data_IF_695104013453
#
_entry.id   IF_695104013453
#
_cell.length_a   1.000
_cell.length_b   1.000
_cell.length_c   1.000
_cell.angle_alpha   90.00
_cell.angle_beta   90.00
_cell.angle_gamma   90.00
#
_symmetry.space_group_name_H-M   'P 1'
#
loop_
_entity.id
_entity.type
_entity.pdbx_description
1 polymer ?
#
# COMPACT_ATOMS: atom_id res chain seq x y z
N UNK A 1 -29.83 80.64 -32.60
CA UNK A 1 -29.03 81.14 -32.84
C UNK A 1 -27.84 81.47 -31.98
N UNK A 2 -27.22 80.05 -32.53
CA UNK A 2 -25.81 80.02 -33.10
C UNK A 2 -24.84 80.79 -32.15
N UNK A 3 -23.57 80.92 -32.10
CA UNK A 3 -22.92 79.37 -31.91
C UNK A 3 -21.18 80.28 -31.83
N UNK A 4 -20.43 79.07 -31.31
CA UNK A 4 -18.44 79.38 -31.35
C UNK A 4 -18.15 80.14 -30.51
N UNK A 5 -16.87 79.83 -29.68
CA UNK A 5 -15.75 78.82 -30.18
C UNK A 5 -14.50 79.27 -29.60
N UNK A 6 -13.61 78.24 -29.03
CA UNK A 6 -12.37 77.89 -29.50
C UNK A 6 -11.51 78.45 -28.70
N UNK A 7 -10.51 77.89 -27.76
CA UNK A 7 -9.25 77.21 -28.16
C UNK A 7 -8.55 76.35 -26.64
N UNK A 8 -8.41 74.89 -26.57
CA UNK A 8 -7.34 74.38 -27.48
C UNK A 8 -6.23 73.98 -26.18
N UNK A 9 -5.44 73.31 -26.59
CA UNK A 9 -5.44 71.87 -25.43
C UNK A 9 -3.70 71.76 -24.90
N UNK A 10 -4.02 71.28 -23.44
CA UNK A 10 -2.57 70.74 -22.81
C UNK A 10 -2.78 69.17 -23.03
N UNK A 11 -1.44 68.34 -22.78
CA UNK A 11 -1.04 67.07 -23.25
C UNK A 11 -1.11 66.24 -22.31
N UNK A 12 -1.31 64.56 -22.91
CA UNK A 12 -1.58 63.88 -21.69
C UNK A 12 -0.19 63.22 -20.75
N UNK A 13 -0.43 63.20 -19.50
CA UNK A 13 0.38 62.56 -18.87
C UNK A 13 0.61 61.19 -19.00
N UNK A 14 1.03 60.32 -19.56
CA UNK A 14 0.85 58.94 -19.77
C UNK A 14 1.26 58.14 -18.58
N UNK A 15 0.58 57.24 -17.98
CA UNK A 15 0.26 56.40 -17.05
C UNK A 15 0.82 55.28 -17.20
N UNK A 16 2.11 54.98 -16.47
CA UNK A 16 3.03 53.44 -16.68
C UNK A 16 2.36 52.43 -15.94
N UNK A 17 2.27 51.29 -17.10
CA UNK A 17 1.34 49.88 -16.50
C UNK A 17 2.15 49.40 -15.05
N UNK A 18 1.07 49.74 -13.94
CA UNK A 18 1.21 49.03 -12.98
C UNK A 18 1.20 47.43 -13.26
N UNK A 19 2.62 46.18 -12.87
CA UNK A 19 2.78 45.07 -13.30
C UNK A 19 1.75 44.03 -12.35
N UNK A 20 0.67 43.80 -12.44
CA UNK A 20 -0.04 42.63 -11.77
C UNK A 20 0.28 41.70 -11.38
N UNK A 21 1.30 41.52 -10.34
CA UNK A 21 1.60 40.26 -9.89
C UNK A 21 0.44 39.16 -9.97
N UNK A 22 0.63 37.97 -10.68
CA UNK A 22 -0.64 37.06 -10.48
C UNK A 22 -0.52 36.10 -9.18
N UNK A 23 -1.39 36.36 -8.57
CA UNK A 23 -1.88 35.44 -7.59
C UNK A 23 -1.41 33.49 -7.90
N UNK A 24 -0.93 33.33 -6.68
CA UNK A 24 -0.32 31.87 -7.10
C UNK A 24 -1.43 30.67 -6.43
N UNK A 25 -1.81 30.30 -7.00
CA UNK A 25 -3.04 29.33 -6.80
C UNK A 25 -2.62 28.49 -5.69
N UNK A 26 -3.40 28.97 -4.56
CA UNK A 26 -2.82 27.78 -3.34
C UNK A 26 -3.57 26.42 -3.77
N UNK A 27 -2.40 25.86 -3.85
CA UNK A 27 -3.14 24.17 -3.84
C UNK A 27 -4.08 23.71 -2.44
N UNK A 28 -5.20 23.26 -2.72
CA UNK A 28 -6.21 22.91 -1.59
C UNK A 28 -6.00 21.92 -1.11
N UNK A 29 -4.65 22.09 -0.20
CA UNK A 29 -4.62 20.40 0.66
C UNK A 29 -5.46 19.62 0.68
N UNK A 30 -5.45 18.75 0.24
CA UNK A 30 -6.88 16.97 -0.20
C UNK A 30 -6.65 16.60 1.92
N UNK A 31 -8.08 17.25 2.26
CA UNK A 31 -8.22 17.04 3.48
C UNK A 31 -8.77 15.21 3.56
N UNK A 32 -7.43 14.41 4.27
CA UNK A 32 -7.91 12.95 4.27
C UNK A 32 -8.86 12.90 4.40
N UNK A 33 -9.85 11.48 3.83
CA UNK A 33 -11.06 11.06 4.01
C UNK A 33 -10.44 10.61 5.44
N UNK A 34 -11.92 10.60 6.29
CA UNK A 34 -11.54 10.47 7.88
C UNK A 34 -11.43 8.02 7.26
N UNK A 35 -10.89 8.16 8.48
CA UNK A 35 -9.92 6.12 8.13
C UNK A 35 -11.66 5.69 8.10
N UNK A 36 -11.45 4.28 7.37
CA UNK A 36 -12.97 3.77 7.80
C UNK A 36 -13.38 3.38 8.73
N UNK A 37 -14.34 3.52 9.64
CA UNK A 37 -14.63 2.99 11.15
C UNK A 37 -15.07 1.05 10.61
N UNK A 38 -13.80 0.22 10.96
CA UNK A 38 -14.45 -1.34 10.67
C UNK A 38 -13.03 -1.60 11.27
N UNK A 39 -12.82 -3.43 10.89
CA UNK A 39 -11.83 -4.06 11.39
C UNK A 39 -10.86 -4.25 9.80
N UNK A 40 -9.28 -4.06 10.14
CA UNK A 40 -8.17 -4.11 9.15
C UNK A 40 -8.19 -5.62 9.24
N UNK A 41 -8.02 -6.48 8.39
CA UNK A 41 -7.31 -7.57 8.21
C UNK A 41 -6.25 -7.53 7.04
N UNK A 42 -4.84 -8.38 7.45
CA UNK A 42 -4.04 -8.14 6.72
C UNK A 42 -4.00 -9.76 6.53
N UNK A 43 -3.10 -9.76 5.61
CA UNK A 43 -3.07 -11.73 4.39
C UNK A 43 -1.74 -11.65 4.12
N UNK A 44 -0.69 -12.51 4.86
CA UNK A 44 0.68 -12.60 4.03
C UNK A 44 1.48 -14.43 4.55
N UNK A 45 2.48 -13.63 5.20
CA UNK A 45 3.45 -14.81 4.81
C UNK A 45 4.06 -15.23 6.52
N UNK A 46 5.24 -15.41 6.69
CA UNK A 46 6.56 -15.12 7.78
C UNK A 46 6.59 -14.05 8.09
N UNK A 47 6.96 -13.32 7.19
CA UNK A 47 7.23 -11.46 7.68
C UNK A 47 6.50 -10.80 8.14
N UNK A 48 4.93 -10.85 7.70
CA UNK A 48 3.70 -10.43 7.99
C UNK A 48 3.70 -10.92 9.53
N UNK A 49 3.48 -12.35 9.55
CA UNK A 49 3.60 -13.27 10.75
C UNK A 49 4.45 -12.51 12.21
N UNK A 50 5.68 -12.14 11.93
CA UNK A 50 6.31 -11.68 12.54
C UNK A 50 7.29 -12.80 13.03
N UNK A 51 7.03 -13.92 11.93
CA UNK A 51 8.09 -15.41 12.48
C UNK A 51 8.99 -15.30 13.93
N UNK A 52 8.93 -15.78 15.08
CA UNK A 52 10.15 -15.61 16.08
C UNK A 52 10.22 -14.59 16.77
N UNK A 53 8.90 -13.71 16.54
CA UNK A 53 8.96 -12.56 17.37
C UNK A 53 8.01 -12.46 18.33
N UNK A 54 7.46 -11.77 19.31
CA UNK A 54 6.28 -11.68 19.98
C UNK A 54 5.11 -10.82 19.05
N UNK A 55 3.98 -11.52 19.14
CA UNK A 55 3.10 -11.05 18.09
C UNK A 55 2.73 -9.03 18.13
N UNK A 56 3.25 -8.58 19.66
CA UNK A 56 2.71 -7.05 18.77
C UNK A 56 4.39 -6.64 18.34
N UNK A 57 4.90 -7.17 17.84
CA UNK A 57 6.52 -6.98 17.61
C UNK A 57 6.29 -6.82 16.01
N UNK A 58 5.34 -7.72 15.18
CA UNK A 58 4.85 -7.92 13.83
C UNK A 58 4.52 -6.42 13.47
N UNK A 59 5.02 -6.63 12.35
CA UNK A 59 4.76 -4.96 11.70
C UNK A 59 3.00 -4.63 11.44
N UNK A 60 2.47 -5.94 11.35
CA UNK A 60 0.43 -5.24 11.21
C UNK A 60 0.34 -5.02 12.81
N UNK A 61 0.73 -5.04 13.96
CA UNK A 61 0.77 -4.66 15.51
C UNK A 61 1.26 -3.25 15.60
N UNK A 62 2.49 -2.99 15.01
CA UNK A 62 2.67 -1.95 14.90
C UNK A 62 2.04 -0.62 14.55
N UNK A 63 1.89 -1.30 13.10
CA UNK A 63 0.76 -0.35 12.31
C UNK A 63 -0.88 -0.20 12.89
N UNK A 64 -0.55 -1.13 13.79
CA UNK A 64 -2.23 -0.95 15.14
C UNK A 64 -1.81 0.18 15.91
N UNK A 65 -0.82 0.14 16.55
CA UNK A 65 -0.50 0.71 17.89
C UNK A 65 -0.21 2.55 17.28
N UNK A 66 0.18 2.51 16.07
CA UNK A 66 0.69 3.70 15.27
C UNK A 66 -0.76 4.62 15.27
N UNK A 67 -1.31 4.15 14.70
CA UNK A 67 -2.61 4.49 13.66
C UNK A 67 -3.93 4.48 14.53
N UNK A 68 -3.85 3.45 15.62
CA UNK A 68 -5.26 2.84 16.41
C UNK A 68 -6.51 2.55 15.77
N UNK A 69 -5.61 1.66 14.30
CA UNK A 69 -6.56 0.83 13.76
C UNK A 69 -6.93 -0.68 14.47
N UNK A 70 -8.30 -0.99 14.27
CA UNK A 70 -8.16 -2.76 14.55
C UNK A 70 -7.54 -3.97 13.68
N UNK A 71 -6.65 -4.19 13.51
CA UNK A 71 -5.90 -4.74 12.49
C UNK A 71 -5.88 -5.92 13.24
N UNK A 72 -6.42 -7.08 12.40
CA UNK A 72 -6.07 -8.55 12.17
C UNK A 72 -5.28 -9.06 11.84
N UNK A 73 -4.10 -9.66 11.87
CA UNK A 73 -2.83 -10.04 11.59
C UNK A 73 -3.25 -12.28 11.04
N UNK A 74 -3.39 -12.21 9.59
CA UNK A 74 -3.27 -13.11 9.19
C UNK A 74 -2.37 -13.62 8.46
N UNK A 75 -1.15 -13.40 9.10
CA UNK A 75 0.15 -13.67 8.22
C UNK A 75 0.60 -15.17 9.18
N UNK A 76 0.46 -16.24 8.16
CA UNK A 76 1.72 -17.26 8.21
C UNK A 76 2.66 -18.07 7.53
N UNK A 77 3.23 -18.40 8.16
CA UNK A 77 4.87 -18.76 7.86
C UNK A 77 4.76 -19.98 6.62
N UNK A 78 5.46 -19.85 5.82
CA UNK A 78 5.67 -20.60 4.51
C UNK A 78 4.45 -20.06 3.52
N UNK A 79 3.19 -19.51 3.64
CA UNK A 79 2.35 -19.77 2.83
C UNK A 79 2.46 -18.71 1.42
N UNK A 80 1.92 -18.72 0.51
CA UNK A 80 1.35 -17.96 -0.53
C UNK A 80 0.40 -17.94 -0.98
N UNK A 81 0.21 -18.03 -2.46
CA UNK A 81 -0.89 -18.10 -3.65
C UNK A 81 -1.02 -19.26 -3.89
N UNK A 82 0.45 -19.91 -4.27
CA UNK A 82 0.11 -21.92 -4.73
C UNK A 82 0.85 -22.61 -3.90
N UNK A 83 1.61 -22.09 -2.47
CA UNK A 83 2.22 -23.03 -1.25
C UNK A 83 1.34 -22.86 -0.06
N UNK A 84 0.73 -24.19 0.49
CA UNK A 84 0.51 -24.13 1.98
C UNK A 84 1.70 -23.52 3.02
N UNK A 85 1.21 -22.83 4.13
CA UNK A 85 1.96 -22.60 4.57
C UNK A 85 1.72 -23.42 6.55
N UNK A 86 2.98 -23.39 7.61
CA UNK A 86 2.77 -24.19 8.57
C UNK A 86 1.11 -23.99 9.57
N UNK A 87 0.75 -22.74 9.00
CA UNK A 87 -1.00 -22.85 10.27
C UNK A 87 -1.49 -24.01 9.35
N UNK A 88 -1.43 -24.66 8.02
CA UNK A 88 -2.28 -25.33 7.55
C UNK A 88 -3.19 -24.94 6.13
N UNK A 89 -2.99 -23.85 6.18
CA UNK A 89 -3.80 -22.95 4.55
C UNK A 89 -2.24 -22.18 3.66
N UNK A 90 -3.10 -21.99 2.51
CA UNK A 90 -2.61 -21.26 1.67
C UNK A 90 -2.87 -20.13 1.56
N UNK A 91 -3.34 -18.83 0.91
CA UNK A 91 -3.75 -17.98 0.98
C UNK A 91 -5.24 -18.02 0.28
N UNK A 92 -5.81 -18.87 -0.42
CA UNK A 92 -7.06 -18.80 -0.32
C UNK A 92 -7.80 -19.21 1.44
N UNK A 93 -7.17 -20.39 2.02
CA UNK A 93 -7.34 -20.77 3.49
C UNK A 93 -7.60 -19.01 4.44
N UNK A 94 -6.19 -18.38 4.00
CA UNK A 94 -6.44 -17.25 4.71
C UNK A 94 -7.42 -16.31 4.25
N UNK A 95 -7.58 -16.27 2.98
CA UNK A 95 -9.02 -15.49 2.74
C UNK A 95 -10.43 -15.74 2.85
N UNK A 96 -10.66 -17.05 3.25
CA UNK A 96 -11.87 -17.54 3.89
C UNK A 96 -12.10 -16.83 4.97
N UNK A 97 -11.01 -16.90 6.19
CA UNK A 97 -10.61 -16.29 7.55
C UNK A 97 -10.88 -15.10 7.51
N UNK A 98 -10.36 -14.15 6.38
CA UNK A 98 -10.65 -12.85 6.20
C UNK A 98 -12.05 -12.54 6.21
N UNK A 99 -12.95 -12.85 5.40
CA UNK A 99 -14.39 -13.16 4.64
C UNK A 99 -15.35 -13.03 5.88
N UNK A 100 -14.56 -13.93 6.63
CA UNK A 100 -15.58 -14.17 8.12
C UNK A 100 -15.64 -13.50 9.24
N UNK A 101 -14.34 -12.26 9.19
CA UNK A 101 -14.43 -11.37 10.04
C UNK A 101 -15.16 -9.91 9.34
N UNK A 102 -15.55 -10.39 8.06
CA UNK A 102 -16.02 -8.95 7.42
C UNK A 102 -15.88 -7.36 7.54
N UNK A 103 -14.20 -7.50 7.43
CA UNK A 103 -13.46 -5.86 7.51
C UNK A 103 -13.95 -4.86 6.28
N UNK A 104 -13.50 -3.92 6.84
CA UNK A 104 -13.71 -2.60 5.75
C UNK A 104 -12.45 -2.73 5.19
N UNK A 105 -11.31 -2.96 5.20
CA UNK A 105 -10.51 -3.30 4.13
C UNK A 105 -9.80 -4.22 4.54
N UNK A 106 -8.99 -5.23 3.07
CA UNK A 106 -8.12 -6.25 3.27
C UNK A 106 -6.45 -5.87 3.15
N UNK A 107 -5.61 -5.66 3.53
CA UNK A 107 -4.30 -5.58 2.78
C UNK A 107 -3.82 -7.23 2.66
N UNK A 108 -3.28 -7.46 1.43
CA UNK A 108 -2.99 -8.36 1.10
C UNK A 108 -1.26 -8.12 0.61
N UNK A 109 -0.69 -8.90 1.14
CA UNK A 109 0.92 -8.89 0.89
C UNK A 109 1.34 -10.06 -0.28
N UNK A 110 1.94 -10.04 -1.32
CA UNK A 110 2.41 -10.90 -2.38
C UNK A 110 3.86 -11.58 -1.44
N UNK A 111 3.98 -13.20 -1.94
CA UNK A 111 4.88 -13.56 -1.47
C UNK A 111 5.73 -14.39 -2.31
N UNK A 112 6.93 -14.78 -1.41
CA UNK A 112 8.04 -15.08 -1.88
C UNK A 112 7.97 -16.54 -2.12
N UNK A 113 7.65 -17.13 -0.96
CA UNK A 113 6.89 -18.60 -1.04
C UNK A 113 6.55 -19.60 -1.87
N UNK A 114 5.89 -18.75 -3.28
CA UNK A 114 5.62 -18.62 -4.06
C UNK A 114 6.84 -19.48 -5.43
N UNK A 115 7.86 -19.00 -5.40
CA UNK A 115 9.02 -18.84 -6.13
C UNK A 115 9.36 -20.79 -6.71
N UNK A 116 8.60 -21.38 -6.19
CA UNK A 116 8.82 -23.26 -6.86
C UNK A 116 7.53 -23.14 -8.13
N UNK A 117 6.58 -21.98 -7.98
CA UNK A 117 5.33 -22.10 -9.07
C UNK A 117 5.71 -21.52 -10.30
N UNK A 118 5.42 -21.93 -11.17
CA UNK A 118 5.35 -21.18 -12.91
C UNK A 118 4.47 -19.80 -12.42
N UNK A 119 4.85 -18.63 -13.64
CA UNK A 119 4.31 -17.85 -13.70
C UNK A 119 2.80 -17.72 -13.70
N UNK A 120 1.97 -18.72 -14.50
CA UNK A 120 0.58 -18.93 -15.01
C UNK A 120 -0.15 -19.74 -13.76
N UNK A 121 0.47 -20.22 -12.41
CA UNK A 121 -0.04 -20.75 -11.30
C UNK A 121 -0.03 -19.47 -10.55
N UNK A 122 0.55 -18.75 -9.93
CA UNK A 122 0.69 -17.57 -9.67
C UNK A 122 -0.23 -16.74 -10.01
N UNK A 123 -0.67 -16.59 -11.50
CA UNK A 123 -1.33 -15.54 -11.67
C UNK A 123 -2.42 -15.72 -11.72
N UNK A 124 -3.03 -17.15 -11.56
CA UNK A 124 -4.06 -17.70 -11.76
C UNK A 124 -4.85 -18.29 -10.04
N UNK A 125 -3.80 -18.24 -9.31
CA UNK A 125 -4.41 -18.64 -7.86
C UNK A 125 -4.70 -17.07 -7.00
N UNK A 126 -3.59 -16.40 -7.14
CA UNK A 126 -3.66 -14.51 -6.67
C UNK A 126 -4.86 -14.21 -7.48
N UNK A 127 -5.45 -14.13 -8.72
CA UNK A 127 -6.83 -13.61 -9.13
C UNK A 127 -7.56 -14.80 -8.23
N UNK A 128 -7.77 -15.36 -8.30
CA UNK A 128 -8.58 -16.80 -7.34
C UNK A 128 -9.31 -16.22 -5.90
N UNK A 129 -7.98 -15.76 -5.31
CA UNK A 129 -7.40 -15.19 -3.85
C UNK A 129 -8.42 -13.69 -4.19
N UNK A 130 -8.13 -13.06 -5.06
CA UNK A 130 -8.74 -11.93 -5.24
C UNK A 130 -10.45 -11.53 -5.43
N UNK A 131 -10.92 -12.26 -6.46
CA UNK A 131 -12.12 -12.73 -6.91
C UNK A 131 -12.68 -13.19 -5.42
N UNK A 132 -12.34 -14.06 -4.82
CA UNK A 132 -12.82 -14.72 -3.54
C UNK A 132 -13.13 -13.35 -2.70
N UNK A 133 -12.41 -12.99 -2.76
CA UNK A 133 -12.95 -11.64 -1.17
C UNK A 133 -13.38 -10.49 -2.32
N UNK A 134 -13.31 -10.17 -3.63
CA UNK A 134 -14.48 -9.02 -4.15
C UNK A 134 -15.80 -9.42 -4.07
N UNK A 135 -16.29 -11.21 -4.42
CA UNK A 135 -17.28 -11.35 -4.69
C UNK A 135 -17.96 -11.52 -3.65
N UNK A 136 -17.58 -11.79 -2.10
CA UNK A 136 -17.51 -11.91 -0.72
C UNK A 136 -17.73 -10.90 0.02
N UNK A 137 -17.48 -9.81 -0.15
CA UNK A 137 -17.03 -8.44 0.30
C UNK A 137 -16.91 -7.23 -1.12
N UNK A 138 -17.96 -6.89 -1.53
CA UNK A 138 -17.97 -5.85 -2.39
C UNK A 138 -17.60 -4.65 -1.93
N UNK A 139 -18.25 -4.41 -0.92
CA UNK A 139 -17.84 -3.09 -0.58
C UNK A 139 -16.06 -3.19 0.06
N UNK A 140 -15.16 -4.31 0.04
CA UNK A 140 -14.11 -4.35 1.23
C UNK A 140 -12.93 -3.18 0.27
N UNK A 141 -12.38 -2.20 0.67
CA UNK A 141 -11.53 -1.78 0.36
C UNK A 141 -10.39 -2.72 0.23
N UNK A 142 -9.45 -3.07 -0.98
CA UNK A 142 -8.69 -4.11 -1.07
C UNK A 142 -6.93 -3.34 -1.51
N UNK A 143 -5.83 -3.96 -0.68
CA UNK A 143 -4.94 -3.13 -0.59
C UNK A 143 -3.77 -4.43 -0.98
N UNK A 144 -3.37 -3.63 -1.91
CA UNK A 144 -1.99 -5.24 -2.12
C UNK A 144 -0.53 -4.63 -2.11
N UNK A 145 0.25 -5.27 -1.57
CA UNK A 145 1.60 -4.74 -1.30
C UNK A 145 3.05 -5.79 -2.22
N UNK A 146 3.24 -5.65 -2.56
CA UNK A 146 4.71 -6.21 -3.57
C UNK A 146 5.22 -6.39 -2.94
N UNK A 147 6.42 -8.09 -3.36
CA UNK A 147 6.61 -9.13 -2.35
C UNK A 147 8.14 -8.76 -1.76
N UNK A 148 7.89 -8.71 -0.75
CA UNK A 148 9.76 -8.23 -0.37
C UNK A 148 10.81 -9.15 -0.65
N UNK A 149 12.06 -8.67 -0.66
CA UNK A 149 13.08 -9.27 -1.34
C UNK A 149 14.26 -8.47 -0.43
N UNK A 150 14.89 -9.19 0.50
CA UNK A 150 16.22 -8.62 1.55
C UNK A 150 17.52 -8.79 0.86
N UNK A 151 17.52 -10.09 -0.08
CA UNK A 151 19.01 -10.41 -1.10
C UNK A 151 19.69 -9.15 -1.08
N UNK A 152 20.84 -9.34 -1.35
CA UNK A 152 21.85 -8.27 -2.09
C UNK A 152 22.11 -8.44 -3.51
N UNK A 153 21.54 -9.46 -4.06
CA UNK A 153 21.69 -9.76 -5.41
C UNK A 153 20.04 -9.78 -6.32
N UNK A 154 20.27 -10.16 -7.29
CA UNK A 154 18.98 -10.41 -8.60
C UNK A 154 18.04 -10.77 -7.80
N UNK A 155 16.87 -9.77 -7.89
CA UNK A 155 15.21 -10.61 -7.29
C UNK A 155 15.33 -12.10 -8.71
N UNK A 156 14.49 -12.95 -8.07
CA UNK A 156 14.30 -14.23 -8.95
C UNK A 156 13.34 -13.48 -9.70
N UNK A 157 12.34 -14.17 -11.09
CA UNK A 157 11.61 -13.68 -11.88
C UNK A 157 10.31 -14.09 -11.12
N UNK A 158 10.31 -14.98 -9.83
CA UNK A 158 8.89 -15.15 -9.54
C UNK A 158 8.74 -13.99 -8.41
N UNK A 159 9.23 -13.54 -7.80
CA UNK A 159 9.17 -12.10 -7.06
C UNK A 159 8.16 -11.32 -7.72
N UNK A 160 8.65 -10.79 -8.85
CA UNK A 160 8.14 -9.89 -9.88
C UNK A 160 6.64 -10.64 -10.54
N UNK A 161 7.04 -11.50 -10.57
CA UNK A 161 5.72 -12.31 -11.14
C UNK A 161 4.47 -12.10 -9.58
N UNK A 162 4.87 -12.78 -8.74
CA UNK A 162 3.84 -12.83 -7.60
C UNK A 162 3.81 -11.09 -7.27
N UNK A 163 4.41 -9.87 -7.29
CA UNK A 163 4.17 -8.37 -7.60
C UNK A 163 3.20 -7.89 -8.25
N UNK A 164 3.57 -8.54 -9.73
CA UNK A 164 2.80 -8.46 -10.90
C UNK A 164 1.16 -8.99 -10.96
N UNK A 165 1.17 -10.10 -10.58
CA UNK A 165 -0.01 -10.96 -10.15
C UNK A 165 -0.71 -9.99 -9.55
N UNK A 166 -0.63 -9.80 -7.78
CA UNK A 166 -1.07 -8.93 -6.98
C UNK A 166 -1.63 -7.83 -7.49
N UNK A 167 -0.69 -6.67 -8.15
CA UNK A 167 -1.05 -5.81 -8.43
C UNK A 167 -1.98 -5.69 -9.39
N UNK A 168 -1.93 -6.49 -10.60
CA UNK A 168 -3.36 -6.64 -11.55
C UNK A 168 -4.81 -7.06 -11.07
N UNK A 169 -4.46 -8.16 -10.04
CA UNK A 169 -5.63 -8.51 -9.39
C UNK A 169 -6.58 -7.56 -8.18
N UNK A 170 -5.66 -7.00 -7.77
CA UNK A 170 -6.48 -5.74 -6.65
C UNK A 170 -6.43 -4.77 -7.59
N UNK A 171 -5.82 -4.35 -9.21
CA UNK A 171 -6.52 -3.37 -9.27
C UNK A 171 -7.36 -3.28 -10.47
N UNK A 172 -7.89 -4.19 -11.09
CA UNK A 172 -8.67 -4.62 -11.94
C UNK A 172 -10.21 -4.76 -10.88
N UNK A 173 -9.87 -4.76 -9.44
CA UNK A 173 -11.20 -4.47 -8.62
C UNK A 173 -11.12 -3.27 -8.18
N UNK A 174 -10.84 -2.34 -8.82
CA UNK A 174 -10.75 -0.92 -7.92
C UNK A 174 -9.93 -0.86 -6.47
N UNK A 175 -8.83 -1.45 -6.43
CA UNK A 175 -8.16 -1.75 -5.05
C UNK A 175 -6.94 -0.61 -5.06
N UNK A 176 -6.18 -0.67 -3.95
CA UNK A 176 -5.00 0.08 -4.13
C UNK A 176 -3.65 -0.82 -4.37
N UNK A 177 -2.77 -0.81 -5.07
CA UNK A 177 -1.29 -1.60 -4.86
C UNK A 177 0.05 -0.07 -4.73
N UNK A 178 0.31 -1.13 -3.75
CA UNK A 178 1.89 -0.28 -3.50
C UNK A 178 2.99 -0.91 -3.22
N UNK A 179 4.08 -0.34 -3.40
CA UNK A 179 5.06 -1.44 -3.31
C UNK A 179 6.17 -0.43 -2.06
N UNK A 180 6.91 -0.77 -1.29
CA UNK A 180 7.76 -0.44 -0.34
C UNK A 180 9.06 -0.44 -0.77
N UNK A 181 9.36 -0.27 -1.95
CA UNK A 181 10.90 -0.67 -2.10
C UNK A 181 11.11 -2.25 -1.92
N UNK A 182 12.45 -1.77 -1.60
CA UNK A 182 13.32 -3.10 -0.58
C UNK A 182 13.86 -2.57 0.38
N UNK A 183 12.84 -2.27 1.77
CA UNK A 183 13.67 -1.61 3.08
C UNK A 183 14.44 -2.80 3.80
N UNK A 184 14.48 -3.69 3.77
CA UNK A 184 15.32 -4.12 4.31
C UNK A 184 16.63 -5.27 3.33
N UNK A 185 16.44 -4.59 1.95
CA UNK A 185 17.69 -5.25 1.26
C UNK A 185 19.17 -4.43 1.57
N UNK A 186 20.08 -5.62 1.73
CA UNK A 186 21.79 -5.42 1.89
C UNK A 186 21.76 -4.97 3.44
N UNK A 187 20.48 -4.87 4.43
CA UNK A 187 20.77 -4.75 5.93
C UNK A 187 20.46 -5.62 6.51
N UNK A 188 21.51 -6.76 6.40
CA UNK A 188 21.47 -8.05 7.50
C UNK A 188 21.48 -7.97 9.03
N UNK A 189 21.80 -6.74 9.90
CA UNK A 189 21.63 -6.20 11.18
C UNK A 189 19.52 -5.86 10.81
N UNK A 190 18.94 -6.09 10.16
CA UNK A 190 17.77 -5.74 10.01
C UNK A 190 17.00 -7.44 10.31
N UNK A 191 17.77 -8.69 9.97
CA UNK A 191 17.19 -9.67 9.67
C UNK A 191 17.96 -10.68 11.49
N UNK A 192 16.90 -11.33 11.20
CA UNK A 192 17.38 -12.27 12.36
C UNK A 192 18.70 -13.32 11.75
N UNK A 193 19.09 -14.43 12.30
CA UNK A 193 20.49 -15.57 12.42
C UNK A 193 20.05 -16.35 10.87
N UNK A 194 18.71 -16.59 10.53
CA UNK A 194 18.53 -16.87 9.20
C UNK A 194 18.91 -16.24 8.04
N UNK A 195 19.20 -14.72 8.40
CA UNK A 195 18.88 -14.30 7.34
C UNK A 195 17.84 -13.82 6.18
N UNK A 196 16.71 -14.17 6.80
CA UNK A 196 15.39 -14.38 6.31
C UNK A 196 14.34 -13.23 6.55
N UNK A 197 14.31 -13.51 7.70
CA UNK A 197 13.00 -13.01 8.82
C UNK A 197 13.59 -11.50 9.13
N UNK A 198 12.90 -10.64 9.29
CA UNK A 198 13.08 -9.40 9.86
C UNK A 198 12.90 -9.81 11.25
N UNK A 199 14.22 -9.07 12.38
CA UNK A 199 14.52 -8.65 13.77
C UNK A 199 13.57 -7.73 14.36
N UNK A 200 13.14 -7.23 15.29
CA UNK A 200 12.15 -6.52 16.04
C UNK A 200 12.41 -5.37 15.51
N UNK A 201 13.92 -4.53 15.47
CA UNK A 201 14.39 -3.56 14.47
C UNK A 201 13.76 -3.53 12.98
N UNK A 202 14.01 -4.40 12.23
CA UNK A 202 13.57 -4.67 10.78
C UNK A 202 12.25 -4.65 10.98
N UNK A 203 10.91 -5.33 11.79
CA UNK A 203 9.73 -5.25 11.82
C UNK A 203 9.35 -3.62 11.90
N UNK A 204 10.12 -2.85 12.59
CA UNK A 204 9.25 -1.47 12.79
C UNK A 204 10.19 -0.76 11.65
N UNK A 205 11.12 -0.92 10.60
CA UNK A 205 11.08 -0.36 9.07
C UNK A 205 10.15 -0.85 8.49
N UNK A 206 9.99 -2.18 8.53
CA UNK A 206 8.81 -2.94 7.51
C UNK A 206 7.26 -1.47 7.92
N UNK A 207 7.29 -1.13 8.91
CA UNK A 207 6.22 -0.30 9.59
C UNK A 207 6.19 0.64 9.60
N UNK A 208 7.21 1.44 9.27
CA UNK A 208 7.48 2.92 8.63
C UNK A 208 7.20 2.48 7.29
N UNK A 209 7.13 2.06 6.70
CA UNK A 209 7.61 1.97 5.16
C UNK A 209 6.45 1.33 4.75
N UNK A 210 5.51 0.55 5.56
CA UNK A 210 4.04 0.10 5.02
C UNK A 210 3.21 1.51 5.24
N UNK A 211 3.43 2.13 6.33
CA UNK A 211 2.41 3.43 6.55
C UNK A 211 3.16 4.50 5.64
N UNK A 212 4.08 5.17 5.47
CA UNK A 212 5.04 6.11 4.24
C UNK A 212 3.83 5.37 2.86
N UNK A 213 4.24 4.46 2.65
CA UNK A 213 3.10 3.78 1.18
C UNK A 213 1.55 4.21 1.20
N UNK A 214 1.05 3.44 2.22
CA UNK A 214 -0.48 3.80 2.39
C UNK A 214 -0.37 5.34 2.48
N UNK A 215 -0.02 6.28 3.13
CA UNK A 215 -0.13 7.98 3.23
C UNK A 215 0.02 8.19 1.70
N UNK A 216 1.48 8.02 1.40
CA UNK A 216 1.69 8.04 -0.22
C UNK A 216 0.67 7.94 -1.40
N UNK A 217 -0.50 6.89 -1.15
CA UNK A 217 -1.33 6.37 -1.80
C UNK A 217 -2.43 6.69 -1.40
N UNK A 218 -2.93 7.91 -0.70
CA UNK A 218 -4.03 8.19 0.11
C UNK A 218 -4.77 7.46 1.04
N UNK A 219 -4.35 6.61 1.45
CA UNK A 219 -4.94 5.08 2.72
C UNK A 219 -5.06 6.18 3.62
N UNK A 220 -5.47 5.85 4.78
CA UNK A 220 -5.69 6.24 6.41
C UNK A 220 -6.28 4.87 6.66
N UNK A 221 -5.76 4.34 7.37
CA UNK A 221 -5.70 3.08 8.95
C UNK A 221 -6.63 4.13 10.10
#
# INVERSE_FOLDING_TARGET
>A
MAGCGVSAPDRPVAASPADSVPAAAVDAARVPAPAPSGVVVTIGDSIMAGLGLDPDQAWPSLVAADTGADIVNLGCSGAGFTITGDCGDDYAGLVQQAIALRPAIVIIQSSDNDSGASQDEIDASTRAAVDQLRAALPDVQLIGIATLWHLDWDEPDAIGWSSEALQRAVSDDDGVFVSLGQPLRGRPELLQWDGEHPNSDGQIVLSDAVEAALDDAGVVL
#
